data_IF_184970364758
#
_entry.id   IF_184970364758
#
_cell.length_a   1.000
_cell.length_b   1.000
_cell.length_c   1.000
_cell.angle_alpha   90.00
_cell.angle_beta   90.00
_cell.angle_gamma   90.00
#
_symmetry.space_group_name_H-M   'P 1'
#
loop_
_entity.id
_entity.type
_entity.pdbx_description
1 polymer ?
#
# COMPACT_ATOMS: atom_id res chain seq x y z
N UNK A 1 -25.56 -13.63 -5.24
CA UNK A 1 -24.35 -14.58 -5.11
C UNK A 1 -24.08 -15.19 -4.07
N UNK A 2 -23.69 -16.19 -3.94
CA UNK A 2 -23.52 -17.12 -2.86
C UNK A 2 -22.13 -17.16 -2.10
N UNK A 3 -22.24 -17.63 -0.57
CA UNK A 3 -20.75 -18.00 -0.08
C UNK A 3 -20.39 -19.03 -1.01
N UNK A 4 -18.96 -19.19 -0.63
CA UNK A 4 -18.14 -20.05 -1.22
C UNK A 4 -17.14 -21.00 -0.21
N UNK A 5 -17.14 -21.91 0.02
CA UNK A 5 -15.95 -22.72 1.05
C UNK A 5 -15.16 -23.14 -0.11
N UNK A 6 -13.86 -23.14 0.18
CA UNK A 6 -12.36 -23.61 -0.86
C UNK A 6 -12.22 -25.12 0.56
N UNK A 7 -12.21 -25.94 -0.13
CA UNK A 7 -12.11 -27.72 0.28
C UNK A 7 -11.31 -28.45 -0.01
N UNK A 8 -10.30 -27.47 -1.38
CA UNK A 8 -8.99 -28.13 -1.75
C UNK A 8 -8.44 -26.75 -2.11
N UNK A 9 -6.78 -26.75 -2.59
CA UNK A 9 -6.30 -25.84 -3.15
C UNK A 9 -6.99 -25.07 -4.32
N UNK A 10 -7.06 -23.76 -4.66
CA UNK A 10 -7.52 -22.92 -5.57
C UNK A 10 -6.28 -22.23 -6.41
N UNK A 11 -5.87 -22.25 -7.61
CA UNK A 11 -5.66 -21.24 -8.16
C UNK A 11 -6.35 -20.09 -9.25
N UNK A 12 -6.86 -19.19 -8.90
CA UNK A 12 -7.85 -18.66 -9.74
C UNK A 12 -7.46 -18.24 -11.87
N UNK A 13 -7.88 -18.62 -12.64
CA UNK A 13 -7.99 -18.53 -13.61
C UNK A 13 -8.68 -17.62 -14.41
N UNK A 14 -9.76 -16.89 -13.51
CA UNK A 14 -10.59 -15.55 -13.83
C UNK A 14 -11.06 -14.91 -12.50
N UNK A 15 -11.77 -13.94 -12.71
CA UNK A 15 -12.03 -12.98 -11.69
C UNK A 15 -13.34 -13.75 -10.47
N UNK A 16 -13.86 -13.98 -9.32
CA UNK A 16 -14.35 -14.35 -8.74
C UNK A 16 -15.59 -13.49 -7.59
N UNK A 17 -16.27 -13.80 -8.00
CA UNK A 17 -17.38 -13.28 -6.81
C UNK A 17 -18.35 -13.96 -6.07
N UNK A 18 -18.08 -13.66 -4.98
CA UNK A 18 -18.71 -13.99 -3.14
C UNK A 18 -19.31 -13.17 -2.59
N UNK A 19 -20.46 -13.96 -1.95
CA UNK A 19 -21.13 -13.12 -1.06
C UNK A 19 -20.37 -13.06 0.34
N UNK A 20 -19.36 -14.68 0.65
CA UNK A 20 -18.34 -14.40 1.81
C UNK A 20 -17.38 -16.26 1.66
N UNK A 21 -16.65 -15.87 1.87
CA UNK A 21 -15.29 -16.54 1.48
C UNK A 21 -14.73 -17.32 2.60
N UNK A 22 -14.84 -18.42 2.82
CA UNK A 22 -14.17 -19.60 3.84
C UNK A 22 -12.57 -20.03 3.18
N UNK A 23 -11.57 -20.42 3.85
CA UNK A 23 -10.58 -21.30 3.46
C UNK A 23 -10.09 -22.26 4.35
N UNK A 24 -11.12 -23.55 4.47
CA UNK A 24 -10.75 -24.77 5.09
C UNK A 24 -8.70 -24.65 5.62
N UNK A 25 -9.26 -25.45 6.72
CA UNK A 25 -7.55 -25.47 7.50
C UNK A 25 -7.03 -26.72 5.92
N UNK A 26 -5.07 -25.82 6.25
CA UNK A 26 -4.37 -26.62 5.09
C UNK A 26 -4.77 -26.56 3.49
N UNK A 27 -5.76 -25.59 3.34
CA UNK A 27 -6.01 -25.34 2.08
C UNK A 27 -5.54 -23.79 1.41
N UNK A 28 -4.59 -23.76 0.43
CA UNK A 28 -4.05 -22.71 -0.11
C UNK A 28 -4.87 -22.45 -1.56
N UNK A 29 -5.78 -20.83 -1.54
CA UNK A 29 -6.43 -19.86 -2.18
C UNK A 29 -5.66 -19.28 -2.65
N UNK A 30 -5.01 -18.73 -4.16
CA UNK A 30 -4.03 -17.97 -5.16
C UNK A 30 -5.32 -16.86 -5.73
N UNK A 31 -5.35 -15.88 -5.65
CA UNK A 31 -5.58 -15.14 -6.93
C UNK A 31 -4.15 -14.57 -7.69
N UNK A 32 -4.10 -14.47 -8.92
CA UNK A 32 -2.98 -14.25 -9.82
C UNK A 32 -3.31 -13.31 -10.29
N UNK A 33 -2.32 -12.19 -10.92
CA UNK A 33 -2.39 -11.36 -11.53
C UNK A 33 -3.34 -11.03 -12.47
N UNK A 34 -4.21 -9.58 -12.26
CA UNK A 34 -5.26 -9.12 -13.13
C UNK A 34 -6.04 -9.74 -12.87
N UNK A 35 -6.62 -10.93 -11.65
CA UNK A 35 -7.53 -11.44 -11.65
C UNK A 35 -8.19 -9.98 -9.67
N UNK A 36 -9.29 -10.55 -10.34
CA UNK A 36 -10.19 -9.58 -9.10
C UNK A 36 -10.76 -11.16 -7.96
N UNK A 37 -11.14 -10.85 -6.89
CA UNK A 37 -11.87 -11.41 -5.92
C UNK A 37 -12.74 -10.50 -5.33
N UNK A 38 -13.97 -10.43 -5.74
CA UNK A 38 -14.68 -9.62 -4.67
C UNK A 38 -15.66 -10.44 -4.33
N UNK A 39 -15.36 -9.86 -2.75
CA UNK A 39 -16.23 -10.50 -1.54
C UNK A 39 -17.18 -9.61 -1.21
N UNK A 40 -18.73 -9.86 -0.73
CA UNK A 40 -19.64 -8.78 -0.38
C UNK A 40 -19.33 -8.69 1.03
N UNK A 41 -18.76 -9.83 1.88
CA UNK A 41 -18.87 -9.73 3.16
C UNK A 41 -17.28 -10.14 3.92
N UNK A 42 -17.26 -10.99 4.75
CA UNK A 42 -15.71 -11.77 5.39
C UNK A 42 -15.03 -12.68 4.41
N UNK A 43 -13.63 -12.74 4.25
CA UNK A 43 -12.82 -13.64 4.15
C UNK A 43 -11.98 -14.34 5.70
N UNK A 44 -12.23 -15.47 5.79
CA UNK A 44 -12.03 -16.15 6.94
C UNK A 44 -11.41 -17.36 6.44
N UNK A 45 -10.15 -17.52 6.69
CA UNK A 45 -9.20 -18.74 6.74
C UNK A 45 -8.43 -19.18 7.97
N UNK A 46 -9.31 -20.74 8.21
CA UNK A 46 -9.60 -21.32 9.15
C UNK A 46 -7.97 -21.93 9.54
N UNK A 47 -7.06 -21.85 10.61
CA UNK A 47 -6.01 -22.68 11.12
C UNK A 47 -4.80 -22.11 9.86
N UNK A 48 -4.60 -23.37 9.66
CA UNK A 48 -3.48 -22.94 7.76
C UNK A 48 -4.16 -22.60 7.01
N UNK A 49 -4.97 -22.82 6.82
CA UNK A 49 -5.63 -22.56 5.66
C UNK A 49 -5.28 -21.16 5.08
N UNK A 50 -4.79 -20.46 4.19
CA UNK A 50 -4.02 -19.33 3.95
C UNK A 50 -5.03 -18.97 2.27
N UNK A 51 -5.15 -17.03 2.34
CA UNK A 51 -5.46 -16.73 0.93
C UNK A 51 -4.10 -15.70 0.60
N UNK A 52 -3.77 -16.06 -0.76
CA UNK A 52 -2.79 -15.48 -1.08
C UNK A 52 -3.32 -14.61 -2.60
N UNK A 53 -3.19 -12.88 -2.47
CA UNK A 53 -3.52 -11.98 -3.00
C UNK A 53 -2.30 -11.86 -3.73
N UNK A 54 -1.61 -12.21 -4.89
CA UNK A 54 -0.33 -11.87 -5.64
C UNK A 54 -0.40 -10.50 -6.56
N UNK A 55 0.61 -10.28 -6.72
CA UNK A 55 1.35 -9.45 -6.92
C UNK A 55 0.05 -8.60 -8.33
N UNK A 56 -0.14 -7.70 -8.37
CA UNK A 56 -1.37 -7.05 -9.59
C UNK A 56 -2.79 -8.05 -9.00
N UNK A 57 -2.76 -8.78 -8.21
CA UNK A 57 -3.94 -9.06 -7.95
C UNK A 57 -5.12 -8.47 -6.83
N UNK A 58 -6.14 -8.36 -6.82
CA UNK A 58 -6.72 -7.52 -5.98
C UNK A 58 -7.89 -8.27 -4.77
N UNK A 59 -8.05 -8.07 -3.61
CA UNK A 59 -9.24 -8.63 -3.02
C UNK A 59 -10.05 -7.27 -3.12
N UNK A 60 -11.32 -7.42 -3.17
CA UNK A 60 -12.43 -6.01 -3.48
C UNK A 60 -13.56 -6.62 -2.58
N UNK A 61 -13.72 -5.97 -1.39
CA UNK A 61 -14.77 -6.24 -0.30
C UNK A 61 -15.64 -5.25 -0.03
N UNK A 62 -17.24 -5.54 0.07
CA UNK A 62 -17.91 -4.34 -0.53
C UNK A 62 -18.67 -4.19 1.15
N UNK A 63 -19.05 -5.06 1.81
CA UNK A 63 -19.43 -4.49 3.49
C UNK A 63 -17.99 -4.45 4.27
N UNK A 64 -18.53 -3.78 5.31
CA UNK A 64 -17.12 -3.67 6.29
C UNK A 64 -17.35 -4.57 7.59
N UNK A 65 -17.50 -6.13 7.10
CA UNK A 65 -17.11 -7.43 7.51
C UNK A 65 -15.80 -7.69 8.03
N UNK A 66 -15.76 -7.95 9.62
CA UNK A 66 -14.08 -8.24 10.02
C UNK A 66 -13.96 -9.56 9.19
N UNK A 67 -12.25 -9.67 8.21
CA UNK A 67 -11.73 -10.44 8.09
C UNK A 67 -11.21 -11.90 9.46
N UNK A 68 -10.59 -12.91 9.19
CA UNK A 68 -10.06 -13.40 10.04
C UNK A 68 -9.28 -14.36 9.58
N UNK A 69 -8.44 -14.93 10.47
CA UNK A 69 -6.92 -15.74 9.82
C UNK A 69 -5.99 -15.26 9.21
N UNK A 70 -5.38 -15.70 8.75
CA UNK A 70 -3.77 -15.09 8.07
C UNK A 70 -3.79 -15.18 6.86
N UNK A 71 -3.40 -14.12 5.83
CA UNK A 71 -3.37 -14.24 4.10
C UNK A 71 -2.28 -13.54 4.06
N UNK A 72 -1.77 -13.65 2.59
CA UNK A 72 -0.55 -13.17 2.16
C UNK A 72 -1.35 -12.12 1.23
N UNK A 73 -0.43 -11.13 1.08
CA UNK A 73 -0.42 -9.92 0.00
C UNK A 73 0.73 -9.53 -0.62
N UNK A 74 1.05 -9.76 -1.79
CA UNK A 74 2.50 -9.62 -2.50
C UNK A 74 2.05 -8.26 -2.92
N UNK A 75 3.08 -7.39 -2.96
CA UNK A 75 3.16 -5.92 -4.08
C UNK A 75 4.77 -5.91 -4.34
N UNK A 76 4.94 -5.96 -5.58
CA UNK A 76 6.12 -5.37 -5.91
C UNK A 76 6.42 -3.91 -5.97
N UNK A 77 7.72 -3.80 -5.74
CA UNK A 77 7.78 -2.56 -5.81
C UNK A 77 8.28 -1.92 -6.83
N UNK A 78 8.47 -0.66 -7.84
CA UNK A 78 9.86 -0.34 -8.97
C UNK A 78 10.98 -0.85 -9.04
N UNK A 79 11.74 -0.51 -9.71
CA UNK A 79 12.63 -0.96 -9.62
C UNK A 79 14.16 -0.23 -8.72
N UNK A 80 14.71 -0.66 -7.58
CA UNK A 80 15.14 0.26 -6.96
C UNK A 80 16.69 0.21 -6.86
N UNK A 81 17.71 0.91 -6.50
CA UNK A 81 19.19 0.35 -6.24
C UNK A 81 19.38 1.27 -4.81
N UNK A 82 20.46 0.53 -4.12
CA UNK A 82 20.80 0.76 -3.12
C UNK A 82 21.17 2.03 -2.09
N UNK A 83 20.32 2.20 -1.22
CA UNK A 83 19.93 3.10 -0.71
C UNK A 83 18.49 4.22 -0.75
N UNK A 84 17.72 3.54 -1.72
CA UNK A 84 16.43 4.16 -2.00
C UNK A 84 15.36 3.72 -0.99
N UNK A 85 14.70 4.70 -0.84
CA UNK A 85 13.75 4.80 0.25
C UNK A 85 12.06 4.65 -0.70
N UNK A 86 11.33 3.38 -0.65
CA UNK A 86 10.12 3.64 -0.76
C UNK A 86 8.71 3.55 0.13
N UNK A 87 7.73 4.33 -0.56
CA UNK A 87 6.78 4.88 0.66
C UNK A 87 5.93 3.45 0.76
N UNK A 88 5.88 2.49 1.97
CA UNK A 88 5.13 1.67 1.81
C UNK A 88 3.81 1.68 2.53
N UNK A 89 3.09 0.55 2.87
CA UNK A 89 1.91 0.40 3.37
C UNK A 89 1.30 -0.83 3.98
N UNK A 90 0.88 -1.38 4.86
CA UNK A 90 0.21 -2.29 5.13
C UNK A 90 -1.57 -3.11 4.63
N UNK A 91 -1.98 -3.82 4.05
CA UNK A 91 -3.14 -4.09 3.88
C UNK A 91 -3.74 -5.25 4.17
N UNK A 92 -2.28 -5.46 5.47
CA UNK A 92 -2.85 -6.61 6.53
C UNK A 92 -2.68 -5.95 7.98
N UNK A 93 -3.15 -6.23 8.85
CA UNK A 93 -2.76 -6.23 10.25
C UNK A 93 -1.73 -6.76 10.85
N UNK A 94 -0.71 -6.61 12.11
CA UNK A 94 0.07 -8.10 12.64
C UNK A 94 1.48 -7.89 11.57
N UNK A 95 1.30 -7.03 10.20
CA UNK A 95 2.81 -6.57 9.89
C UNK A 95 3.76 -6.09 10.19
N UNK A 96 4.75 -6.67 11.05
CA UNK A 96 6.25 -6.05 11.18
C UNK A 96 7.05 -5.37 10.40
N UNK A 97 7.61 -4.03 10.41
CA UNK A 97 8.26 -3.24 9.17
C UNK A 97 9.84 -3.95 8.94
N UNK A 98 10.47 -4.72 10.31
CA UNK A 98 11.51 -5.50 9.79
C UNK A 98 11.18 -6.59 8.87
N UNK A 99 10.22 -7.42 9.61
CA UNK A 99 9.64 -9.04 9.19
C UNK A 99 8.92 -8.35 7.74
N UNK A 100 8.61 -7.40 7.28
CA UNK A 100 8.38 -6.95 5.72
C UNK A 100 9.85 -6.77 5.01
N UNK A 101 10.78 -5.82 5.13
CA UNK A 101 11.84 -6.32 4.83
C UNK A 101 13.44 -6.23 5.46
N UNK A 102 13.30 -7.78 5.59
CA UNK A 102 14.52 -8.21 6.79
C UNK A 102 15.85 -7.70 6.75
N UNK A 103 16.22 -7.49 5.72
CA UNK A 103 17.63 -6.97 5.23
C UNK A 103 17.95 -5.45 5.40
N UNK A 104 16.76 -4.63 5.33
CA UNK A 104 17.00 -3.31 5.85
C UNK A 104 17.92 -3.32 6.93
N UNK A 105 18.86 -2.13 7.04
CA UNK A 105 19.00 -1.71 8.66
C UNK A 105 17.73 -1.06 9.36
N UNK A 106 17.86 -2.03 10.39
CA UNK A 106 16.99 -1.67 11.84
C UNK A 106 16.54 -0.10 12.36
N UNK A 107 17.25 0.83 11.90
CA UNK A 107 17.35 2.48 12.23
C UNK A 107 17.37 2.91 10.07
N UNK A 108 16.72 2.41 9.49
CA UNK A 108 15.85 2.65 8.25
C UNK A 108 14.83 2.78 7.97
N UNK A 109 14.17 2.74 9.03
CA UNK A 109 12.26 2.71 8.64
C UNK A 109 11.73 3.70 9.21
N UNK A 110 11.11 4.69 8.61
CA UNK A 110 10.63 6.07 9.35
C UNK A 110 9.31 6.35 8.86
N UNK A 111 8.72 6.93 9.40
CA UNK A 111 7.23 7.82 9.28
C UNK A 111 7.64 8.95 9.29
N UNK A 112 6.47 10.34 9.07
CA UNK A 112 6.62 11.41 8.76
C UNK A 112 5.64 12.07 9.48
N UNK A 113 6.11 13.03 10.67
CA UNK A 113 5.74 13.51 11.62
C UNK A 113 5.41 15.24 10.97
N UNK A 114 5.43 15.88 11.01
CA UNK A 114 4.65 17.19 10.67
C UNK A 114 4.62 18.16 11.69
N UNK A 115 5.75 18.67 11.89
CA UNK A 115 6.14 19.79 13.33
C UNK A 115 6.05 21.15 13.02
N UNK A 116 5.07 21.56 12.14
CA UNK A 116 4.79 22.97 11.83
C UNK A 116 5.87 23.52 10.62
N UNK A 117 7.30 22.80 10.31
CA UNK A 117 8.06 23.14 9.42
C UNK A 117 8.08 21.69 8.52
N UNK A 118 8.73 21.94 7.33
CA UNK A 118 8.70 21.16 6.53
C UNK A 118 10.32 20.98 6.03
N UNK A 119 11.15 20.91 7.20
CA UNK A 119 12.63 20.40 7.26
C UNK A 119 12.99 19.20 7.89
N UNK A 120 14.02 18.57 7.04
CA UNK A 120 14.13 16.94 7.06
C UNK A 120 13.91 16.27 8.41
N UNK A 121 13.74 16.95 9.82
CA UNK A 121 13.47 16.54 10.92
C UNK A 121 11.76 15.72 11.07
N UNK A 122 11.20 16.02 9.98
CA UNK A 122 9.78 15.76 10.15
C UNK A 122 9.68 13.83 9.59
N UNK A 123 11.08 13.49 9.20
CA UNK A 123 11.37 12.37 8.96
C UNK A 123 11.73 11.45 9.91
N UNK A 124 11.09 10.90 11.33
CA UNK A 124 10.99 10.05 12.45
C UNK A 124 11.47 8.96 12.32
N UNK A 125 12.72 8.33 12.41
CA UNK A 125 13.29 6.93 12.67
C UNK A 125 11.91 6.02 13.56
N UNK A 126 11.64 5.38 13.53
CA UNK A 126 10.93 4.17 13.94
C UNK A 126 11.56 3.02 14.52
N UNK A 127 10.75 2.32 15.49
CA UNK A 127 11.61 1.18 16.06
C UNK A 127 10.86 0.01 15.01
N UNK A 128 12.49 -0.76 14.10
CA UNK A 128 11.75 -1.59 13.04
C UNK A 128 11.08 -3.19 13.79
N UNK A 129 10.91 -3.66 15.21
CA UNK A 129 9.99 -4.05 15.76
C UNK A 129 8.34 -3.39 15.64
N UNK A 130 8.04 -2.35 15.27
CA UNK A 130 6.90 -1.77 15.41
C UNK A 130 5.94 -2.26 13.99
N UNK A 131 4.95 -2.34 14.25
CA UNK A 131 4.29 -2.98 13.25
C UNK A 131 3.54 -1.77 12.21
N UNK A 132 3.25 -2.12 11.11
CA UNK A 132 2.37 -1.18 9.97
C UNK A 132 0.99 -1.42 10.64
N UNK A 133 0.81 0.36 10.50
CA UNK A 133 -0.55 0.87 11.12
C UNK A 133 -1.10 0.99 9.35
N UNK A 134 -2.79 0.66 9.95
CA UNK A 134 -3.45 0.87 8.68
C UNK A 134 -3.72 1.91 8.26
N UNK A 135 -3.72 2.45 7.08
CA UNK A 135 -3.72 3.79 6.70
C UNK A 135 -2.68 5.00 6.56
N UNK A 136 -1.43 4.15 7.39
CA UNK A 136 -0.18 5.04 7.46
C UNK A 136 0.65 4.84 6.67
N UNK A 137 1.29 5.46 5.61
CA UNK A 137 2.69 5.57 5.19
C UNK A 137 3.84 5.39 6.13
N UNK A 138 5.28 4.78 5.63
CA UNK A 138 6.32 4.34 5.86
C UNK A 138 7.18 4.38 5.31
N UNK A 139 8.43 5.35 5.46
CA UNK A 139 9.58 5.28 4.24
C UNK A 139 10.22 4.34 4.73
N UNK A 140 10.44 2.91 3.85
CA UNK A 140 11.34 2.10 3.94
C UNK A 140 12.69 1.95 2.96
N UNK A 141 13.71 1.79 3.72
CA UNK A 141 14.71 2.16 2.67
C UNK A 141 15.69 0.61 2.26
N UNK A 142 15.94 0.49 0.96
CA UNK A 142 16.21 -0.44 0.11
C UNK A 142 17.80 -1.04 1.27
N UNK A 143 17.57 -2.85 1.32
CA UNK A 143 18.39 -3.21 1.66
C UNK A 143 20.17 -2.86 1.45
N UNK A 144 21.10 -3.01 2.81
CA UNK A 144 22.07 -2.27 2.64
C UNK A 144 23.03 -3.19 1.61
N UNK A 145 23.10 -4.13 1.39
CA UNK A 145 23.23 -5.10 0.66
C UNK A 145 22.51 -5.08 -1.24
N UNK A 146 21.58 -4.13 -1.12
CA UNK A 146 20.82 -4.23 -2.57
C UNK A 146 21.29 -3.51 -3.61
N UNK A 147 21.45 -4.18 -4.50
CA UNK A 147 22.10 -3.81 -6.24
C UNK A 147 22.16 -2.46 -6.39
N UNK A 148 23.55 -2.04 -6.96
CA UNK A 148 23.62 -0.92 -7.47
C UNK A 148 22.63 -0.58 -9.16
N UNK A 149 22.19 -1.84 -9.46
CA UNK A 149 21.24 -1.58 -10.55
C UNK A 149 19.88 -1.56 -10.05
N UNK A 150 19.14 -1.29 -10.93
CA UNK A 150 17.71 -1.09 -10.78
C UNK A 150 17.34 -2.68 -10.53
N UNK A 151 16.44 -3.05 -9.33
CA UNK A 151 16.37 -4.14 -9.28
C UNK A 151 15.42 -3.85 -8.31
N UNK A 152 14.02 -5.08 -8.88
CA UNK A 152 12.54 -5.09 -7.84
C UNK A 152 12.49 -5.86 -6.82
N UNK A 153 11.79 -4.95 -5.25
CA UNK A 153 11.64 -5.71 -4.36
C UNK A 153 10.48 -6.66 -4.02
N UNK A 154 10.49 -7.78 -4.08
CA UNK A 154 9.33 -8.52 -3.99
C UNK A 154 8.59 -8.17 -2.58
N UNK A 155 7.65 -7.05 -2.28
CA UNK A 155 7.17 -6.85 -0.87
C UNK A 155 6.30 -8.21 -0.70
N UNK A 156 6.23 -8.82 0.35
CA UNK A 156 5.07 -9.45 0.97
C UNK A 156 4.64 -9.34 2.56
N UNK A 157 3.33 -9.04 2.72
CA UNK A 157 2.83 -8.87 3.93
C UNK A 157 1.84 -10.28 4.06
N UNK A 158 2.48 -10.27 5.39
CA UNK A 158 1.77 -11.23 6.13
C UNK A 158 0.54 -11.34 7.43
N UNK A 159 -0.60 -11.31 7.83
CA UNK A 159 -1.38 -11.14 8.39
C UNK A 159 -3.12 -11.18 7.98
N UNK A 160 -3.47 -10.64 9.25
CA UNK A 160 -5.38 -10.28 8.68
C UNK A 160 -5.58 -9.22 8.23
N UNK A 161 -6.23 -9.50 6.89
CA UNK A 161 -6.56 -8.67 5.98
C UNK A 161 -7.69 -7.64 6.49
N UNK A 162 -6.96 -5.99 5.97
CA UNK A 162 -7.67 -5.35 6.42
C UNK A 162 -9.05 -5.21 5.89
N UNK A 163 -9.96 -4.50 6.55
CA UNK A 163 -11.54 -4.29 5.87
C UNK A 163 -12.25 -3.30 6.46
N UNK A 164 -13.50 -2.79 5.87
CA UNK A 164 -14.09 -1.50 5.87
C UNK A 164 -13.77 -0.09 6.31
N UNK A 165 -13.75 0.78 7.41
CA UNK A 165 -13.40 1.78 7.51
C UNK A 165 -12.29 2.09 7.99
N UNK A 166 -11.06 2.95 7.60
CA UNK A 166 -9.84 2.92 8.58
C UNK A 166 -9.44 5.01 8.04
N UNK A 167 -9.77 4.90 9.69
CA UNK A 167 -9.20 6.66 9.84
C UNK A 167 -8.11 6.84 10.03
N UNK A 168 -7.33 7.04 9.61
CA UNK A 168 -6.08 7.91 9.88
C UNK A 168 -6.04 9.47 10.50
N UNK A 169 -5.56 9.37 11.47
CA UNK A 169 -5.15 10.91 11.80
C UNK A 169 -3.97 11.74 11.38
N UNK A 170 -4.44 12.78 10.60
CA UNK A 170 -3.55 14.02 10.06
C UNK A 170 -3.20 14.89 11.24
N UNK A 171 -2.34 15.84 10.52
CA UNK A 171 -2.06 17.27 11.02
C UNK A 171 -2.19 18.08 10.07
N UNK A 172 -1.88 19.22 10.55
CA UNK A 172 -1.50 20.43 9.24
C UNK A 172 -0.46 20.01 8.67
N UNK A 173 -0.27 20.54 7.23
CA UNK A 173 1.09 20.15 6.26
C UNK A 173 1.03 19.28 5.83
N UNK A 174 1.82 18.75 5.49
CA UNK A 174 2.04 17.53 4.87
C UNK A 174 2.72 15.97 5.86
N UNK A 175 1.63 15.08 5.41
CA UNK A 175 1.46 13.65 6.33
C UNK A 175 1.88 12.33 5.26
N UNK A 176 2.27 11.43 5.66
CA UNK A 176 2.80 10.28 5.40
C UNK A 176 1.29 9.36 5.32
N UNK A 177 0.56 8.90 4.35
CA UNK A 177 -0.48 7.64 4.54
C UNK A 177 0.02 6.86 3.52
N UNK A 178 -1.16 5.69 3.64
CA UNK A 178 -0.59 4.28 2.48
C UNK A 178 -2.27 4.25 2.02
N UNK A 179 -2.38 3.10 1.49
CA UNK A 179 -3.53 2.29 1.70
C UNK A 179 -3.23 1.07 2.36
N UNK A 180 -4.76 1.01 2.76
CA UNK A 180 -4.71 -0.30 3.82
C UNK A 180 -5.23 -1.78 3.24
N UNK A 181 -5.73 -1.66 2.19
CA UNK A 181 -6.38 -2.64 1.31
C UNK A 181 -5.60 -3.56 0.30
N UNK A 182 -5.74 -4.92 0.19
CA UNK A 182 -5.71 -5.58 -0.55
C UNK A 182 -6.16 -5.58 -1.78
N UNK A 183 -6.44 -4.23 -1.95
CA UNK A 183 -7.20 -3.66 -3.45
C UNK A 183 -6.04 -2.38 -3.84
N UNK A 184 -5.97 -2.07 -4.96
CA UNK A 184 -5.73 -0.39 -5.68
C UNK A 184 -7.12 0.22 -5.10
N UNK A 185 -6.80 1.33 -4.57
CA UNK A 185 -7.86 2.49 -4.22
C UNK A 185 -7.89 3.82 -5.32
N UNK A 186 -9.32 3.98 -6.04
CA UNK A 186 -9.22 4.94 -6.69
C UNK A 186 -8.95 6.69 -6.00
N UNK A 187 -7.76 6.95 -6.46
CA UNK A 187 -7.62 8.82 -6.06
C UNK A 187 -8.51 9.31 -6.10
N UNK A 188 -9.69 9.33 -7.18
CA UNK A 188 -10.84 10.20 -7.21
C UNK A 188 -11.83 10.52 -6.23
N UNK A 189 -11.78 8.79 -5.93
CA UNK A 189 -13.06 8.89 -4.64
C UNK A 189 -12.42 8.73 -3.19
N UNK A 190 -10.87 8.60 -3.16
CA UNK A 190 -10.34 9.10 -1.72
C UNK A 190 -10.42 10.27 -1.77
N UNK A 191 -9.89 11.41 -2.57
CA UNK A 191 -10.41 12.85 -2.55
C UNK A 191 -11.26 12.87 -2.23
N UNK A 192 -12.33 12.64 -2.78
CA UNK A 192 -14.01 12.71 -3.17
C UNK A 192 -14.09 12.90 -1.41
N UNK A 193 -13.84 11.72 -0.77
CA UNK A 193 -14.82 11.38 0.69
C UNK A 193 -13.57 11.95 1.47
N UNK A 194 -12.78 12.96 0.98
CA UNK A 194 -11.42 13.64 1.80
C UNK A 194 -11.52 15.18 1.44
N UNK A 195 -12.05 16.02 1.85
CA UNK A 195 -12.22 17.30 1.38
C UNK A 195 -11.28 18.54 1.48
N UNK A 196 -10.25 18.20 3.04
CA UNK A 196 -9.49 18.61 3.47
C UNK A 196 -8.20 18.43 2.57
N UNK A 197 -8.07 17.03 1.63
CA UNK A 197 -7.27 16.76 1.04
C UNK A 197 -7.29 17.31 -0.55
N UNK A 198 -6.60 18.13 -1.16
CA UNK A 198 -6.21 18.67 -2.92
C UNK A 198 -6.06 17.80 -3.34
N UNK A 199 -5.00 17.14 -2.88
CA UNK A 199 -3.52 16.69 -4.04
C UNK A 199 -2.46 15.64 -2.93
N UNK A 200 -2.44 14.78 -3.72
CA UNK A 200 -1.73 13.00 -3.42
C UNK A 200 -0.54 13.84 -3.74
N UNK A 201 0.80 13.11 -3.32
CA UNK A 201 2.09 13.49 -3.51
C UNK A 201 2.80 11.81 -4.01
N UNK A 202 3.18 11.53 -4.55
CA UNK A 202 4.20 10.18 -4.95
C UNK A 202 5.48 10.49 -5.00
N UNK A 203 6.38 9.46 -3.98
CA UNK A 203 7.59 9.80 -3.98
C UNK A 203 8.10 8.96 -5.15
N UNK A 204 9.03 9.27 -6.37
CA UNK A 204 9.26 9.10 -7.42
C UNK A 204 10.63 8.55 -7.56
N UNK A 205 11.64 9.17 -7.10
CA UNK A 205 12.87 8.88 -6.97
C UNK A 205 13.79 8.91 -8.39
N UNK A 206 13.35 9.60 -9.26
CA UNK A 206 13.79 8.90 -10.57
C UNK A 206 15.32 9.60 -10.88
N UNK A 207 15.69 11.04 -9.63
CA UNK A 207 17.02 11.31 -9.87
C UNK A 207 17.81 11.20 -8.51
N UNK A 208 19.11 10.95 -8.24
CA UNK A 208 19.45 10.54 -7.32
C UNK A 208 19.83 11.86 -6.70
N UNK A 209 20.46 11.45 -5.65
CA UNK A 209 20.76 12.84 -4.39
C UNK A 209 21.81 12.74 -4.79
N UNK A 210 22.66 13.87 -4.81
CA UNK A 210 24.25 14.09 -5.07
C UNK A 210 24.74 15.30 -3.68
N UNK A 211 25.47 15.07 -3.19
CA UNK A 211 25.53 15.80 -1.78
C UNK A 211 24.96 15.47 -0.98
N UNK A 212 24.09 14.32 -0.89
CA UNK A 212 22.68 14.51 0.36
C UNK A 212 21.80 15.40 -0.33
N UNK A 213 22.00 15.81 -1.25
CA UNK A 213 20.44 16.85 -1.44
C UNK A 213 19.98 16.19 -2.61
N UNK A 214 18.61 16.51 -2.70
CA UNK A 214 17.93 16.26 -4.32
C UNK A 214 17.95 17.15 -4.69
N UNK A 215 18.34 17.15 -6.20
CA UNK A 215 18.85 18.47 -6.91
C UNK A 215 17.38 18.95 -7.72
N UNK A 216 16.10 18.38 -7.59
CA UNK A 216 14.91 18.32 -8.58
C UNK A 216 14.10 18.01 -7.57
N UNK A 217 12.50 18.34 -8.02
CA UNK A 217 11.55 17.67 -6.74
C UNK A 217 11.27 15.95 -7.58
N UNK A 218 11.24 15.38 -6.71
CA UNK A 218 11.18 13.81 -6.88
C UNK A 218 9.72 13.78 -7.01
N UNK A 219 8.34 14.13 -6.57
CA UNK A 219 7.23 14.15 -6.15
C UNK A 219 6.17 14.10 -7.48
N UNK A 220 5.83 13.29 -8.01
CA UNK A 220 4.46 13.13 -8.65
C UNK A 220 3.13 13.38 -8.07
N UNK A 221 2.55 13.71 -8.48
CA UNK A 221 1.30 15.10 -7.81
C UNK A 221 -0.18 14.26 -8.68
N UNK A 222 -0.96 13.81 -7.87
CA UNK A 222 -2.75 13.76 -8.40
C UNK A 222 -3.45 14.66 -7.89
N UNK A 223 -4.59 15.38 -8.70
CA UNK A 223 -5.39 16.00 -8.25
C UNK A 223 -6.67 15.44 -8.83
N UNK A 224 -7.75 15.82 -8.85
CA UNK A 224 -9.11 15.89 -9.62
C UNK A 224 -8.88 16.11 -11.11
N UNK A 225 -7.87 17.01 -11.51
CA UNK A 225 -8.17 17.44 -12.44
C UNK A 225 -6.91 16.27 -13.31
N UNK A 226 -6.31 15.50 -12.74
CA UNK A 226 -5.51 14.79 -13.21
C UNK A 226 -4.12 14.71 -12.87
N UNK A 227 -2.96 13.57 -12.92
CA UNK A 227 -1.72 13.37 -12.79
C UNK A 227 -0.59 14.62 -13.51
N UNK A 228 0.11 14.90 -12.46
CA UNK A 228 1.41 15.25 -13.30
C UNK A 228 3.00 14.97 -12.99
N UNK A 229 3.75 14.35 -13.51
CA UNK A 229 5.33 13.77 -13.17
C UNK A 229 6.04 14.46 -12.37
N UNK A 230 6.84 14.09 -11.69
CA UNK A 230 7.50 15.05 -11.17
C UNK A 230 8.47 15.42 -12.01
N UNK A 231 9.37 16.84 -11.59
CA UNK A 231 9.91 17.61 -12.03
C UNK A 231 11.46 16.85 -12.63
N UNK A 232 11.70 15.40 -11.43
CA UNK A 232 12.90 14.72 -12.08
C UNK A 232 12.35 13.59 -13.56
N UNK A 233 11.33 14.05 -13.93
CA UNK A 233 10.77 13.42 -14.70
C UNK A 233 9.92 11.49 -14.25
N UNK A 234 9.63 10.21 -15.07
CA UNK A 234 8.69 9.65 -14.47
C UNK A 234 7.42 9.44 -15.14
N UNK A 235 6.46 8.63 -14.02
CA UNK A 235 5.42 8.20 -14.88
C UNK A 235 4.12 8.94 -14.36
N UNK A 236 3.35 9.32 -15.09
CA UNK A 236 2.45 10.64 -14.27
C UNK A 236 1.37 9.44 -13.58
N UNK A 237 0.75 9.95 -12.70
CA UNK A 237 -0.01 9.27 -11.64
C UNK A 237 -1.78 9.38 -12.75
N UNK A 238 -1.86 7.65 -12.66
CA UNK A 238 -3.06 7.23 -14.01
C UNK A 238 -4.42 7.59 -12.64
N UNK A 239 -4.07 8.00 -11.41
CA UNK A 239 -5.76 7.82 -10.00
C UNK A 239 -5.96 6.72 -9.66
N UNK A 240 -4.74 5.66 -9.60
CA UNK A 240 -5.21 4.21 -8.87
C UNK A 240 -3.72 4.65 -7.77
N UNK A 241 -4.35 3.78 -6.79
CA UNK A 241 -3.52 4.18 -5.72
C UNK A 241 -3.06 3.10 -5.47
N UNK A 242 -1.78 2.19 -5.60
CA UNK A 242 -1.93 0.42 -5.73
C UNK A 242 -1.73 -0.14 -4.73
N UNK A 243 -2.39 -1.14 -3.91
CA UNK A 243 -1.85 -1.78 -2.45
C UNK A 243 -0.48 -1.58 -2.20
N UNK A 244 -0.65 -1.32 -1.29
CA UNK A 244 0.82 -1.53 0.00
C UNK A 244 1.22 -0.13 -0.88
N UNK A 245 1.16 0.55 -1.78
CA UNK A 245 1.68 1.95 -2.03
C UNK A 245 1.33 3.11 -0.56
N UNK A 246 2.26 3.45 -0.19
CA UNK A 246 2.68 4.91 0.22
C UNK A 246 2.32 6.06 -0.28
N UNK A 247 2.10 7.36 0.12
CA UNK A 247 1.75 8.67 -0.50
C UNK A 247 1.95 9.70 0.67
N UNK A 248 2.18 10.87 0.00
CA UNK A 248 1.93 11.99 0.88
C UNK A 248 0.93 12.69 0.54
N UNK A 249 -0.01 13.62 1.90
CA UNK A 249 -0.83 14.22 1.61
C UNK A 249 -0.88 15.92 2.04
N UNK A 250 -0.84 16.56 1.27
CA UNK A 250 -0.72 18.30 2.25
C UNK A 250 -2.59 18.69 2.39
N UNK A 251 -2.79 18.60 3.97
CA UNK A 251 -3.78 19.75 4.17
C UNK A 251 -3.36 20.75 4.97
N UNK A 252 -4.45 21.98 5.59
CA UNK A 252 -4.31 23.31 5.62
C UNK A 252 -4.80 22.87 7.37
N UNK A 253 -6.13 22.33 7.43
CA UNK A 253 -6.32 21.96 8.90
C UNK A 253 -6.24 19.96 9.38
N UNK A 254 -6.33 19.88 11.16
CA UNK A 254 -5.83 18.84 11.20
C UNK A 254 -7.17 17.94 11.56
N UNK A 255 -7.62 16.46 11.32
CA UNK A 255 -8.39 15.60 11.14
C UNK A 255 -7.94 14.70 10.75
N UNK A 256 -8.73 13.74 10.00
CA UNK A 256 -8.39 12.37 9.54
C UNK A 256 -8.66 12.16 7.96
N UNK A 257 -7.77 11.29 7.86
CA UNK A 257 -8.05 10.85 6.94
C UNK A 257 -9.27 9.49 6.04
N UNK A 258 -9.94 9.38 5.37
CA UNK A 258 -10.65 8.55 5.79
C UNK A 258 -10.53 7.58 4.32
N UNK A 259 -10.44 5.90 4.70
CA UNK A 259 -10.55 5.19 3.81
C UNK A 259 -12.21 4.27 4.28
N UNK A 260 -12.21 3.82 2.66
CA UNK A 260 -13.32 3.04 3.18
C UNK A 260 -13.63 1.89 1.91
N UNK A 261 -14.71 0.86 1.92
CA UNK A 261 -14.43 -0.49 0.38
C UNK A 261 -15.31 0.43 -0.52
N UNK A 262 -15.77 1.51 -0.50
CA UNK A 262 -16.11 2.30 -1.97
C UNK A 262 -15.04 2.37 -2.63
N UNK A 263 -13.88 2.85 -1.81
CA UNK A 263 -12.98 3.52 -2.91
C UNK A 263 -11.87 2.42 -3.79
N UNK A 264 -11.98 0.78 -3.33
CA UNK A 264 -11.47 0.08 -3.72
C UNK A 264 -11.94 -0.28 -4.89
N UNK A 265 -10.98 -0.38 -5.97
CA UNK A 265 -11.09 -0.92 -7.57
C UNK A 265 -10.59 -2.49 -7.21
N UNK A 266 -10.90 -2.66 -8.76
CA UNK A 266 -10.41 -4.20 -9.61
C UNK A 266 -8.88 -4.38 -9.74
N UNK A 267 -8.50 -5.38 -9.81
CA UNK A 267 -6.86 -5.56 -10.23
C UNK A 267 -6.73 -4.80 -11.73
N UNK A 268 -5.47 -4.30 -11.23
CA UNK A 268 -4.74 -4.47 -13.01
C UNK A 268 -3.41 -4.59 -13.26
N UNK A 269 -2.87 -4.83 -13.79
CA UNK A 269 -1.96 -5.33 -14.28
C UNK A 269 -0.90 -4.07 -14.65
N UNK A 270 -0.30 -3.12 -13.40
CA UNK A 270 0.05 -2.18 -13.79
C UNK A 270 1.58 -2.51 -12.77
N UNK A 271 2.25 -1.67 -13.38
CA UNK A 271 3.95 -1.70 -12.82
C UNK A 271 4.21 -0.30 -12.07
N UNK A 272 2.55 0.73 -11.87
CA UNK A 272 2.57 1.86 -11.46
C UNK A 272 2.69 1.99 -9.69
N UNK A 273 3.93 1.08 -9.27
CA UNK A 273 4.13 1.65 -8.00
C UNK A 273 5.66 2.94 -7.91
N UNK A 274 4.29 3.90 -7.27
CA UNK A 274 5.56 5.12 -7.34
C UNK A 274 6.89 4.77 -6.21
N UNK A 275 7.58 4.68 -6.79
CA UNK A 275 9.53 4.59 -6.49
C UNK A 275 9.60 4.13 -7.83
N UNK A 276 10.56 4.81 -8.98
CA UNK A 276 11.68 4.88 -9.89
C UNK A 276 13.11 5.04 -9.11
#
# INVERSE_FOLDING_TARGET
>A
VTAVTFTGNYSSTADLDTCSATINTGVNVTFNAGHTFVVGNAVTANGTGTLTINNNAALRQVNAVVNTGSSIVKRNSAGMVKLDYTAWSSPVSGQQLQAFSPSTLSNRFYEYLYTGTTTPTAYQSVTATTNFVAGKGYMIRAADNWPLTSTVFNGQFTGVLTNGNVSQSIGIGYNLLGNPYASPISANTFLAANATIPTLYFWTHTVPASGGVYPVNNYASYTTLGGTASAAGGAVPNGTIQTGQGFFVRTTAAGNANFTNAQRVNASVSTQFYRT
#
